data_IF_158540155499
#
_entry.id   IF_158540155499
#
_cell.length_a   1.000
_cell.length_b   1.000
_cell.length_c   1.000
_cell.angle_alpha   90.00
_cell.angle_beta   90.00
_cell.angle_gamma   90.00
#
_symmetry.space_group_name_H-M   'P 1'
#
loop_
_entity.id
_entity.type
_entity.pdbx_description
1 polymer ?
#
# COMPACT_ATOMS: atom_id res chain seq x y z
N UNK A 1 -25.49 -33.00 37.14
CA UNK A 1 -26.05 -32.16 38.22
C UNK A 1 -24.81 -31.25 38.67
N UNK A 2 -25.07 -29.80 38.14
CA UNK A 2 -24.38 -28.72 37.85
C UNK A 2 -24.56 -27.59 38.72
N UNK A 3 -23.57 -27.18 39.63
CA UNK A 3 -24.18 -26.01 40.53
C UNK A 3 -22.83 -25.67 40.53
N UNK A 4 -21.69 -24.17 40.19
CA UNK A 4 -22.55 -23.42 39.93
C UNK A 4 -22.11 -22.31 40.95
N UNK A 5 -20.65 -22.01 41.77
CA UNK A 5 -20.59 -20.54 42.54
C UNK A 5 -20.07 -19.92 41.89
N UNK A 6 -19.99 -18.79 41.40
CA UNK A 6 -19.86 -17.50 41.01
C UNK A 6 -18.69 -16.87 41.92
N UNK A 7 -17.53 -16.21 41.09
CA UNK A 7 -16.55 -15.46 41.58
C UNK A 7 -16.93 -14.36 41.20
N UNK A 8 -17.49 -13.39 42.32
CA UNK A 8 -18.17 -11.67 42.17
C UNK A 8 -16.83 -10.96 42.00
N UNK A 9 -17.47 -10.25 40.58
CA UNK A 9 -16.31 -9.23 40.21
C UNK A 9 -16.76 -7.65 41.22
N UNK A 10 -16.04 -7.29 42.05
CA UNK A 10 -17.04 -5.88 42.38
C UNK A 10 -16.64 -4.92 41.53
N UNK A 11 -17.34 -4.00 41.22
CA UNK A 11 -17.17 -2.39 40.83
C UNK A 11 -16.17 -1.69 41.29
N UNK A 12 -15.67 -0.69 41.45
CA UNK A 12 -14.84 0.25 41.93
C UNK A 12 -15.86 1.24 41.89
N UNK A 13 -16.73 1.98 43.20
CA UNK A 13 -17.09 3.03 43.66
C UNK A 13 -16.23 4.13 42.96
N UNK A 14 -16.55 5.14 42.48
CA UNK A 14 -15.90 6.62 42.40
C UNK A 14 -16.67 7.29 44.12
N UNK A 15 -15.60 7.79 44.19
CA UNK A 15 -15.66 8.87 45.42
C UNK A 15 -16.48 9.56 45.24
N UNK A 16 -17.23 10.53 46.61
CA UNK A 16 -18.18 11.22 46.89
C UNK A 16 -17.94 12.39 46.93
N UNK A 17 -18.60 13.49 45.74
CA UNK A 17 -18.52 15.00 46.33
C UNK A 17 -18.89 15.61 47.74
N UNK A 18 -18.29 16.96 48.31
CA UNK A 18 -18.79 17.32 49.40
C UNK A 18 -20.07 18.50 48.67
N UNK A 19 -20.75 18.36 49.39
CA UNK A 19 -22.01 19.79 49.22
C UNK A 19 -21.91 21.06 48.98
N UNK A 20 -23.56 21.87 48.44
CA UNK A 20 -23.60 22.98 48.18
C UNK A 20 -23.35 23.86 48.92
N UNK A 21 -23.12 24.99 47.96
CA UNK A 21 -23.80 26.16 48.19
C UNK A 21 -23.54 27.33 46.95
N UNK A 22 -23.73 28.46 46.62
CA UNK A 22 -25.23 28.74 45.73
C UNK A 22 -25.09 29.63 45.18
N UNK A 23 -25.21 30.38 43.37
CA UNK A 23 -26.41 30.74 43.11
C UNK A 23 -25.80 30.59 41.59
N UNK A 24 -27.40 30.48 40.87
CA UNK A 24 -27.65 31.53 39.80
C UNK A 24 -27.19 31.05 38.49
N UNK A 25 -28.63 30.70 37.83
CA UNK A 25 -28.93 30.74 36.61
C UNK A 25 -28.69 29.49 35.58
N UNK A 26 -30.07 28.30 35.66
CA UNK A 26 -30.79 27.39 34.26
C UNK A 26 -31.66 28.22 33.67
N UNK A 27 -31.41 28.63 32.48
CA UNK A 27 -32.76 28.42 31.56
C UNK A 27 -32.03 29.15 29.80
N UNK A 28 -32.32 28.60 29.24
CA UNK A 28 -32.76 27.32 28.26
C UNK A 28 -31.98 26.94 27.25
N UNK A 29 -31.67 25.68 26.79
CA UNK A 29 -31.78 25.22 25.38
C UNK A 29 -32.65 25.17 24.90
N UNK A 30 -33.36 26.26 23.99
CA UNK A 30 -34.86 25.92 22.66
C UNK A 30 -35.33 26.89 22.43
N UNK A 31 -33.83 27.89 21.49
CA UNK A 31 -34.66 28.72 20.88
C UNK A 31 -33.36 29.27 19.86
N UNK A 32 -32.72 28.97 19.03
CA UNK A 32 -32.42 29.48 17.84
C UNK A 32 -32.36 28.55 16.40
N UNK A 33 -33.85 28.36 15.89
CA UNK A 33 -33.74 28.18 14.75
C UNK A 33 -35.13 29.42 14.44
N UNK A 34 -34.66 30.33 13.08
CA UNK A 34 -35.18 31.56 12.86
C UNK A 34 -34.83 32.97 13.54
N UNK A 35 -33.69 33.81 12.92
CA UNK A 35 -33.56 35.46 12.54
C UNK A 35 -33.40 35.55 11.55
N UNK A 36 -33.83 36.68 11.40
CA UNK A 36 -34.04 37.24 9.82
C UNK A 36 -31.78 37.86 9.58
N UNK A 37 -31.64 38.19 8.29
CA UNK A 37 -30.58 39.21 7.82
C UNK A 37 -30.82 39.99 7.83
N UNK A 38 -30.13 41.10 8.56
CA UNK A 38 -29.49 42.67 8.44
C UNK A 38 -28.82 43.21 7.85
N UNK A 39 -28.28 43.50 6.74
CA UNK A 39 -27.35 43.57 6.34
C UNK A 39 -26.78 45.60 6.66
N UNK A 40 -25.25 45.46 7.33
CA UNK A 40 -25.23 47.29 7.84
C UNK A 40 -24.33 47.87 6.39
N UNK A 41 -25.54 48.83 6.08
CA UNK A 41 -25.00 49.96 5.49
C UNK A 41 -24.29 51.02 6.09
N UNK A 42 -22.74 51.52 5.60
CA UNK A 42 -21.95 52.57 5.99
C UNK A 42 -20.96 52.41 5.29
N UNK A 43 -20.42 53.42 4.81
CA UNK A 43 -19.02 53.59 3.75
C UNK A 43 -17.97 53.80 4.35
N UNK A 44 -17.04 52.83 3.49
CA UNK A 44 -15.94 52.63 4.11
C UNK A 44 -14.43 53.50 3.29
N UNK A 45 -13.93 53.39 4.08
CA UNK A 45 -13.13 55.48 4.17
C UNK A 45 -11.92 55.34 3.16
N UNK A 46 -11.59 53.77 2.69
CA UNK A 46 -10.37 53.29 2.14
C UNK A 46 -10.24 52.16 1.09
N UNK A 47 -10.35 53.47 -0.23
CA UNK A 47 -9.98 53.10 -1.68
C UNK A 47 -9.93 54.04 -2.58
N UNK A 48 -8.66 54.34 -2.46
CA UNK A 48 -8.09 55.18 -3.98
C UNK A 48 -7.90 54.85 -4.87
N UNK A 49 -8.49 54.99 -6.19
CA UNK A 49 -7.95 54.56 -7.59
C UNK A 49 -6.56 55.11 -7.90
N UNK A 50 -6.18 54.86 -8.86
CA UNK A 50 -5.30 55.73 -10.02
C UNK A 50 -6.16 55.80 -11.42
N UNK A 51 -5.57 56.69 -12.19
CA UNK A 51 -6.52 57.07 -12.95
C UNK A 51 -6.61 57.05 -14.44
N UNK A 52 -7.55 57.07 -15.00
CA UNK A 52 -8.22 57.44 -16.52
C UNK A 52 -7.16 56.81 -17.81
N UNK A 53 -7.69 55.55 -18.86
CA UNK A 53 -7.69 56.36 -20.13
C UNK A 53 -8.92 55.58 -20.62
N UNK A 54 -8.88 56.82 -22.26
CA UNK A 54 -10.59 56.82 -22.94
C UNK A 54 -11.58 56.19 -23.22
N UNK A 55 -12.51 56.03 -23.65
CA UNK A 55 -13.69 55.14 -24.09
C UNK A 55 -13.80 55.36 -25.42
N UNK A 56 -13.92 53.91 -25.61
CA UNK A 56 -14.75 53.51 -27.10
C UNK A 56 -16.11 53.05 -26.83
N UNK A 57 -17.13 52.95 -27.99
CA UNK A 57 -19.01 53.21 -27.87
C UNK A 57 -19.10 51.78 -27.99
N UNK A 58 -20.40 51.58 -26.95
CA UNK A 58 -21.11 50.49 -27.05
C UNK A 58 -21.91 49.90 -28.45
N UNK A 59 -21.95 48.98 -28.98
CA UNK A 59 -22.60 48.52 -29.46
C UNK A 59 -23.61 47.36 -28.81
N UNK A 60 -24.94 47.52 -28.56
CA UNK A 60 -26.11 46.77 -28.60
C UNK A 60 -25.83 45.17 -28.48
N UNK A 61 -25.43 44.45 -27.56
CA UNK A 61 -26.09 43.12 -28.25
C UNK A 61 -27.30 42.38 -27.94
N UNK A 62 -27.86 41.29 -29.10
CA UNK A 62 -28.79 40.67 -28.99
C UNK A 62 -29.31 39.77 -27.69
N UNK A 63 -30.36 39.70 -27.47
CA UNK A 63 -31.11 38.54 -26.50
C UNK A 63 -31.10 37.10 -27.27
N UNK A 64 -30.87 36.30 -26.53
CA UNK A 64 -31.28 34.68 -26.60
C UNK A 64 -32.40 34.10 -26.75
N UNK A 65 -32.60 33.63 -27.81
CA UNK A 65 -33.93 33.19 -28.23
C UNK A 65 -33.93 31.87 -27.87
N UNK A 66 -35.03 31.09 -27.20
CA UNK A 66 -35.12 29.97 -26.72
C UNK A 66 -35.22 28.86 -27.43
N UNK A 67 -34.60 27.82 -27.72
CA UNK A 67 -35.24 26.43 -28.44
C UNK A 67 -36.42 25.86 -28.23
N UNK A 68 -37.42 25.42 -29.03
CA UNK A 68 -38.60 24.59 -28.62
C UNK A 68 -37.79 23.55 -28.13
N UNK A 69 -39.32 23.01 -27.85
CA UNK A 69 -39.51 21.31 -26.97
C UNK A 69 -39.71 20.42 -27.88
N UNK A 70 -38.79 18.99 -27.58
CA UNK A 70 -39.66 17.90 -28.99
C UNK A 70 -40.94 17.41 -28.38
N UNK A 71 -41.43 17.48 -29.85
CA UNK A 71 -43.09 17.06 -29.90
C UNK A 71 -43.48 15.34 -29.85
N UNK A 72 -44.22 14.49 -28.97
CA UNK A 72 -44.21 13.30 -28.72
C UNK A 72 -45.20 12.81 -30.16
N UNK A 73 -44.93 11.67 -30.69
CA UNK A 73 -45.58 10.94 -31.61
C UNK A 73 -46.83 10.21 -31.15
N UNK A 74 -47.65 9.77 -31.93
CA UNK A 74 -48.91 9.83 -31.64
C UNK A 74 -49.29 8.21 -31.43
N UNK A 75 -49.99 7.50 -30.82
CA UNK A 75 -50.56 6.45 -30.66
C UNK A 75 -50.79 5.58 -31.41
N UNK A 76 -50.10 3.74 -31.86
CA UNK A 76 -51.26 3.08 -33.26
C UNK A 76 -51.69 2.15 -31.88
N UNK A 77 -53.14 1.82 -32.71
CA UNK A 77 -54.10 0.61 -32.12
C UNK A 77 -53.71 -0.51 -31.73
N UNK A 78 -54.46 -1.29 -30.47
CA UNK A 78 -54.92 -2.70 -30.04
C UNK A 78 -55.80 -3.23 -31.11
N UNK A 79 -55.05 -4.54 -31.38
CA UNK A 79 -55.89 -5.48 -31.85
C UNK A 79 -54.95 -6.80 -31.93
N UNK A 80 -55.90 -8.18 -31.75
CA UNK A 80 -56.22 -9.04 -30.87
C UNK A 80 -54.99 -10.23 -31.30
N UNK A 81 -55.27 -11.18 -30.35
CA UNK A 81 -54.38 -12.46 -29.91
C UNK A 81 -53.88 -13.91 -31.02
N UNK A 82 -53.04 -14.04 -31.33
CA UNK A 82 -52.98 -15.72 -31.72
C UNK A 82 -51.97 -16.09 -31.47
N UNK A 83 -52.03 -17.28 -30.88
CA UNK A 83 -51.57 -18.70 -30.60
C UNK A 83 -50.02 -18.59 -30.39
N UNK A 84 -49.77 -19.03 -28.90
CA UNK A 84 -48.85 -19.79 -28.60
C UNK A 84 -47.84 -20.54 -30.04
N UNK A 85 -46.87 -20.12 -30.00
CA UNK A 85 -45.66 -21.59 -30.46
C UNK A 85 -44.17 -21.76 -29.33
N UNK A 86 -43.55 -22.37 -29.28
CA UNK A 86 -42.78 -22.08 -27.98
C UNK A 86 -40.95 -22.02 -28.81
N UNK A 87 -40.69 -20.93 -28.03
CA UNK A 87 -38.84 -20.54 -28.15
C UNK A 87 -37.75 -22.07 -28.16
N UNK A 88 -37.32 -22.10 -28.62
CA UNK A 88 -36.29 -22.76 -29.04
C UNK A 88 -35.29 -22.65 -27.58
N UNK A 89 -34.86 -23.84 -26.53
CA UNK A 89 -34.17 -23.64 -25.64
C UNK A 89 -32.67 -24.30 -26.32
N UNK A 90 -31.52 -22.64 -25.86
CA UNK A 90 -30.42 -23.29 -25.85
C UNK A 90 -29.83 -24.77 -25.86
N UNK A 91 -29.70 -25.46 -26.48
CA UNK A 91 -29.12 -26.96 -26.49
C UNK A 91 -27.75 -26.72 -25.63
N UNK A 92 -27.71 -27.53 -24.43
CA UNK A 92 -26.22 -27.88 -23.72
C UNK A 92 -25.39 -28.08 -24.63
N UNK A 93 -23.84 -27.98 -24.78
CA UNK A 93 -23.06 -28.18 -25.24
C UNK A 93 -22.19 -29.76 -24.08
N UNK A 94 -22.26 -30.64 -24.92
CA UNK A 94 -21.24 -31.85 -24.77
C UNK A 94 -20.55 -32.01 -24.93
N UNK A 95 -18.98 -31.90 -24.63
CA UNK A 95 -18.25 -32.69 -25.06
C UNK A 95 -17.87 -33.59 -26.01
N UNK A 96 -16.89 -34.20 -26.91
CA UNK A 96 -16.85 -35.02 -27.72
C UNK A 96 -16.46 -36.12 -26.64
N UNK A 97 -16.45 -37.38 -26.41
CA UNK A 97 -15.93 -38.62 -25.76
C UNK A 97 -15.20 -38.91 -27.06
N UNK A 98 -13.83 -39.43 -26.15
CA UNK A 98 -12.51 -39.94 -27.22
C UNK A 98 -13.00 -41.13 -27.34
N UNK A 99 -12.54 -42.05 -28.20
CA UNK A 99 -12.50 -43.79 -28.43
C UNK A 99 -11.12 -44.16 -27.78
N UNK A 100 -11.24 -45.51 -27.07
CA UNK A 100 -10.42 -45.95 -26.68
C UNK A 100 -9.33 -46.92 -27.60
N UNK A 101 -7.76 -45.91 -27.16
CA UNK A 101 -6.74 -46.68 -27.69
C UNK A 101 -6.29 -48.21 -27.24
N UNK A 102 -6.36 -49.12 -28.39
CA UNK A 102 -5.95 -50.37 -28.44
C UNK A 102 -4.60 -50.46 -27.67
N UNK A 103 -4.36 -51.22 -26.67
CA UNK A 103 -2.69 -51.87 -26.12
C UNK A 103 -2.47 -52.73 -27.34
N UNK A 104 -1.55 -52.70 -28.03
CA UNK A 104 -0.70 -53.70 -28.91
C UNK A 104 -0.32 -54.37 -27.60
N UNK A 105 0.86 -55.78 -28.25
CA UNK A 105 1.52 -56.48 -27.45
C UNK A 105 2.86 -56.54 -27.87
N UNK A 106 4.02 -56.58 -27.12
CA UNK A 106 5.27 -56.57 -27.62
C UNK A 106 5.80 -58.31 -27.47
N UNK A 107 6.60 -58.66 -28.74
CA UNK A 107 6.91 -60.24 -28.03
C UNK A 107 8.48 -60.12 -27.49
N UNK A 108 8.57 -61.34 -27.07
CA UNK A 108 9.67 -61.28 -25.98
C UNK A 108 11.28 -61.40 -26.68
N UNK A 109 12.26 -61.15 -25.83
CA UNK A 109 13.30 -61.29 -26.32
C UNK A 109 14.08 -62.33 -25.31
N UNK A 110 14.61 -63.11 -26.13
CA UNK A 110 15.49 -64.49 -25.01
C UNK A 110 17.05 -63.85 -24.81
N UNK A 111 17.68 -63.95 -23.83
CA UNK A 111 18.44 -63.97 -23.27
C UNK A 111 19.43 -64.95 -23.46
N UNK A 112 20.97 -65.77 -23.97
CA UNK A 112 21.50 -66.40 -23.32
C UNK A 112 22.90 -65.93 -24.22
N UNK A 113 24.30 -66.34 -24.25
CA UNK A 113 24.45 -65.98 -22.79
C UNK A 113 26.53 -65.38 -23.82
N UNK A 114 27.21 -64.37 -23.07
CA UNK A 114 28.28 -64.52 -23.01
C UNK A 114 29.52 -63.77 -21.93
N UNK A 115 30.25 -64.18 -22.18
CA UNK A 115 31.09 -63.85 -19.93
C UNK A 115 31.82 -63.43 -19.89
N UNK A 116 32.12 -62.74 -18.22
CA UNK A 116 33.28 -61.86 -17.64
C UNK A 116 33.07 -60.69 -17.51
N UNK A 117 33.01 -60.18 -16.54
CA UNK A 117 32.93 -59.40 -14.92
C UNK A 117 34.08 -59.52 -14.82
N UNK A 118 34.19 -57.93 -13.56
CA UNK A 118 34.50 -57.56 -12.82
C UNK A 118 33.72 -56.19 -12.53
N UNK A 119 33.15 -55.54 -11.49
CA UNK A 119 32.90 -54.55 -11.15
C UNK A 119 32.31 -55.18 -9.34
N UNK A 120 33.01 -54.34 -8.07
CA UNK A 120 33.19 -54.51 -7.12
C UNK A 120 31.57 -53.60 -6.44
N UNK A 121 31.03 -54.67 -5.80
CA UNK A 121 29.84 -53.93 -4.86
C UNK A 121 29.90 -53.36 -3.76
N UNK A 122 28.99 -52.35 -2.95
CA UNK A 122 29.04 -52.15 -1.61
C UNK A 122 28.58 -53.21 -0.68
N UNK A 123 28.95 -53.56 0.17
CA UNK A 123 27.72 -54.07 1.30
C UNK A 123 27.43 -52.89 2.19
N UNK A 124 26.50 -52.94 3.11
CA UNK A 124 25.07 -52.41 3.74
C UNK A 124 25.29 -52.99 5.06
N UNK A 125 25.88 -52.09 6.32
CA UNK A 125 24.84 -52.52 7.81
C UNK A 125 25.65 -51.27 8.73
N UNK A 126 24.39 -51.49 9.28
CA UNK A 126 24.18 -50.70 10.68
C UNK A 126 23.61 -51.32 11.67
N UNK A 127 24.06 -51.38 12.95
CA UNK A 127 24.77 -50.30 13.73
C UNK A 127 25.01 -51.48 15.49
N UNK A 128 26.04 -51.16 16.29
CA UNK A 128 26.24 -50.91 17.45
C UNK A 128 27.25 -50.22 18.03
N UNK A 129 27.69 -49.16 18.74
CA UNK A 129 28.74 -49.07 19.35
C UNK A 129 29.71 -49.70 19.78
N UNK A 130 30.94 -49.11 20.01
CA UNK A 130 31.40 -48.86 21.03
C UNK A 130 33.20 -48.30 20.95
N UNK A 131 33.66 -46.91 21.42
CA UNK A 131 34.77 -46.42 21.58
C UNK A 131 36.38 -47.22 21.26
N UNK A 132 36.55 -46.49 20.26
CA UNK A 132 38.09 -45.60 20.84
C UNK A 132 38.67 -44.56 19.76
N UNK A 133 38.96 -43.87 20.16
CA UNK A 133 40.05 -42.63 19.43
C UNK A 133 39.97 -42.85 18.11
N UNK A 134 39.92 -41.57 17.05
CA UNK A 134 40.33 -41.39 16.38
C UNK A 134 40.44 -39.20 16.18
N UNK A 135 41.33 -38.74 16.40
CA UNK A 135 41.51 -37.60 16.22
C UNK A 135 41.06 -36.95 15.18
N UNK A 136 39.74 -36.08 14.95
CA UNK A 136 39.88 -35.32 13.62
C UNK A 136 40.80 -34.08 13.83
N UNK A 137 41.48 -33.94 13.10
CA UNK A 137 42.68 -32.44 12.78
C UNK A 137 41.34 -31.82 12.51
N UNK A 138 41.61 -30.76 13.96
CA UNK A 138 40.29 -29.46 13.46
C UNK A 138 41.46 -28.87 12.66
N UNK A 139 41.12 -28.38 10.83
CA UNK A 139 41.83 -27.80 10.35
C UNK A 139 41.31 -26.27 10.68
N UNK A 140 42.44 -25.08 11.04
CA UNK A 140 42.59 -24.47 11.24
C UNK A 140 41.72 -23.07 10.11
N UNK A 141 40.77 -23.71 9.34
CA UNK A 141 40.25 -22.48 8.17
C UNK A 141 38.56 -23.65 8.67
N UNK A 142 37.69 -24.06 9.39
CA UNK A 142 36.59 -23.99 10.00
C UNK A 142 36.32 -23.23 11.05
N UNK A 143 37.52 -22.07 11.62
CA UNK A 143 36.88 -21.28 12.34
C UNK A 143 36.52 -19.68 11.74
N UNK A 144 35.15 -19.81 11.24
CA UNK A 144 34.89 -18.78 11.27
C UNK A 144 34.87 -18.08 12.11
N UNK A 145 35.43 -16.56 11.86
CA UNK A 145 35.06 -15.20 12.68
C UNK A 145 34.02 -15.08 13.80
N UNK A 146 32.66 -15.33 13.44
CA UNK A 146 31.80 -15.31 14.17
C UNK A 146 31.58 -16.64 15.24
N UNK A 147 32.27 -18.07 14.94
CA UNK A 147 32.14 -18.44 15.95
C UNK A 147 33.45 -18.64 17.10
N UNK A 148 34.35 -17.29 16.84
CA UNK A 148 35.40 -17.50 18.23
C UNK A 148 34.75 -15.97 18.92
N UNK A 149 34.39 -15.14 17.81
CA UNK A 149 33.57 -13.97 18.65
C UNK A 149 32.54 -14.13 19.70
N UNK A 150 32.64 -14.22 21.05
CA UNK A 150 31.26 -13.97 22.15
C UNK A 150 30.83 -13.34 21.57
N UNK A 151 29.42 -13.76 20.88
CA UNK A 151 27.96 -13.17 20.67
C UNK A 151 28.03 -11.50 21.95
N UNK A 152 28.74 -10.79 21.60
CA UNK A 152 28.73 -9.34 23.09
C UNK A 152 27.30 -9.12 22.58
N UNK A 153 26.32 -8.92 23.69
CA UNK A 153 25.26 -8.15 22.95
C UNK A 153 25.53 -6.66 22.62
N UNK A 154 24.69 -6.19 21.35
CA UNK A 154 24.87 -4.77 21.18
C UNK A 154 24.66 -4.10 22.29
N UNK A 155 25.43 -3.30 22.39
CA UNK A 155 25.16 -2.07 23.30
C UNK A 155 24.06 -1.01 23.43
N UNK A 156 23.02 -1.08 24.42
CA UNK A 156 21.64 -0.48 24.22
C UNK A 156 22.22 0.94 23.72
N UNK A 157 21.43 1.56 22.83
CA UNK A 157 21.38 2.19 21.92
C UNK A 157 20.39 4.02 22.93
N UNK A 158 19.64 3.51 23.45
CA UNK A 158 18.18 4.71 24.33
C UNK A 158 17.77 4.41 25.52
N UNK A 159 17.49 5.35 26.56
CA UNK A 159 16.74 5.02 27.75
C UNK A 159 17.69 5.14 28.92
N UNK A 160 16.87 4.73 29.84
CA UNK A 160 17.62 4.69 31.77
C UNK A 160 18.68 3.41 31.22
N UNK A 161 18.57 2.63 30.57
CA UNK A 161 19.19 1.11 30.26
C UNK A 161 20.91 1.77 29.33
N UNK A 162 20.35 2.32 28.17
CA UNK A 162 22.01 3.56 28.21
C UNK A 162 22.67 3.81 29.17
N UNK A 163 21.33 4.94 30.38
CA UNK A 163 22.25 5.46 31.01
C UNK A 163 22.86 4.53 31.91
N UNK A 164 22.53 3.56 32.16
CA UNK A 164 23.22 2.42 33.40
C UNK A 164 24.22 1.68 32.35
N UNK A 165 23.94 1.56 30.71
CA UNK A 165 25.49 0.86 30.52
C UNK A 165 26.67 2.03 30.78
N UNK A 166 26.50 3.23 30.23
CA UNK A 166 27.20 4.10 30.57
C UNK A 166 28.05 4.49 32.19
N UNK A 167 26.80 4.45 33.18
CA UNK A 167 27.52 4.80 34.40
C UNK A 167 28.14 3.38 35.30
N UNK A 168 27.67 1.97 34.50
CA UNK A 168 28.82 1.23 35.06
C UNK A 168 29.81 0.94 34.35
N UNK A 169 30.27 1.90 33.57
CA UNK A 169 31.31 1.86 32.74
C UNK A 169 31.60 0.70 31.94
N UNK A 170 30.45 0.31 31.33
CA UNK A 170 30.06 -0.92 30.18
C UNK A 170 29.83 -2.02 30.59
N UNK A 171 30.67 -2.43 32.54
CA UNK A 171 30.36 -3.75 32.76
C UNK A 171 28.97 -4.26 32.61
N UNK A 172 27.52 -3.33 33.01
CA UNK A 172 26.68 -3.94 32.85
C UNK A 172 25.47 -3.82 31.60
N UNK A 173 25.98 -4.67 30.53
CA UNK A 173 25.21 -4.66 29.39
C UNK A 173 23.53 -5.79 29.32
N UNK A 174 22.95 -4.66 29.60
CA UNK A 174 21.45 -5.84 29.64
C UNK A 174 20.89 -5.77 28.22
N UNK A 175 21.61 -5.38 27.28
CA UNK A 175 21.43 -5.60 26.02
C UNK A 175 20.03 -4.61 25.12
N UNK A 176 19.82 -4.73 24.37
CA UNK A 176 18.66 -4.30 23.59
C UNK A 176 17.34 -4.53 24.14
N UNK A 177 16.07 -4.15 24.44
CA UNK A 177 15.21 -4.04 25.30
C UNK A 177 14.08 -5.17 23.42
N UNK A 178 13.37 -6.06 23.86
CA UNK A 178 12.35 -6.64 23.14
C UNK A 178 11.69 -5.89 21.75
N UNK A 179 11.39 -4.72 22.30
CA UNK A 179 11.02 -3.27 20.94
C UNK A 179 12.09 -2.92 20.34
N UNK A 180 13.12 -2.63 20.96
CA UNK A 180 14.38 -2.32 20.02
C UNK A 180 14.64 -3.73 19.28
N UNK A 181 14.91 -4.70 19.46
CA UNK A 181 15.56 -6.35 18.51
C UNK A 181 14.06 -6.03 17.78
N UNK A 182 12.64 -5.85 18.02
CA UNK A 182 11.72 -5.81 16.97
C UNK A 182 11.96 -5.23 15.48
N UNK A 183 12.37 -3.27 15.89
CA UNK A 183 12.49 -2.28 16.11
C UNK A 183 13.91 -3.11 14.23
N UNK A 184 15.19 -3.60 14.71
CA UNK A 184 16.14 -3.75 14.22
C UNK A 184 15.87 -4.87 13.31
N UNK A 185 15.40 -5.74 14.03
CA UNK A 185 14.80 -6.49 12.96
C UNK A 185 13.86 -6.14 11.53
N UNK A 186 12.87 -5.88 11.91
CA UNK A 186 11.93 -4.65 10.90
C UNK A 186 13.04 -4.13 10.19
N UNK A 187 14.20 -3.11 10.47
CA UNK A 187 14.27 -2.23 9.83
C UNK A 187 15.27 -3.23 8.90
N UNK A 188 16.35 -4.23 9.52
CA UNK A 188 16.77 -5.16 8.50
C UNK A 188 16.01 -5.98 7.39
N UNK A 189 14.28 -6.23 7.45
CA UNK A 189 13.42 -6.93 6.72
C UNK A 189 13.36 -5.23 5.32
N UNK A 190 13.40 -4.05 6.24
CA UNK A 190 13.31 -3.10 4.94
C UNK A 190 14.34 -3.05 4.18
N UNK A 191 15.69 -3.15 4.21
CA UNK A 191 16.93 -2.51 4.30
C UNK A 191 17.49 -4.43 3.30
N UNK A 192 16.51 -4.74 3.11
CA UNK A 192 16.82 -6.14 2.32
C UNK A 192 17.49 -5.81 0.89
N UNK A 193 18.04 -6.05 0.35
CA UNK A 193 18.93 -5.66 -0.99
C UNK A 193 18.19 -6.33 -2.33
N UNK A 194 17.69 -5.41 -2.83
CA UNK A 194 16.65 -5.60 -4.44
C UNK A 194 17.71 -6.06 -5.26
N UNK A 195 17.09 -6.49 -6.36
CA UNK A 195 18.21 -7.09 -7.92
C UNK A 195 16.92 -6.41 -8.58
N UNK A 196 17.40 -5.34 -9.40
CA UNK A 196 16.50 -4.75 -9.97
C UNK A 196 15.52 -3.41 -9.14
N UNK A 197 14.53 -3.15 -10.02
CA UNK A 197 13.49 -2.69 -9.54
C UNK A 197 12.39 -3.26 -9.16
N UNK A 198 11.97 -2.81 -8.03
CA UNK A 198 10.24 -3.65 -7.39
C UNK A 198 9.19 -2.57 -6.84
N UNK A 199 8.57 -3.08 -8.08
CA UNK A 199 7.05 -2.04 -8.19
C UNK A 199 5.77 -2.05 -7.38
N UNK A 200 5.18 -1.12 -6.47
CA UNK A 200 4.50 -1.38 -5.66
C UNK A 200 3.04 -0.23 -6.04
N UNK A 201 2.23 -1.20 -6.47
CA UNK A 201 0.97 -0.19 -6.52
C UNK A 201 -0.05 0.37 -5.08
N UNK A 202 -0.62 1.35 -5.32
CA UNK A 202 -1.16 1.63 -4.07
C UNK A 202 -3.00 2.16 -4.55
N UNK A 203 -3.66 1.33 -4.20
CA UNK A 203 -5.28 1.08 -4.93
C UNK A 203 -6.14 1.50 -3.26
N UNK A 204 -6.94 1.87 -3.71
CA UNK A 204 -8.01 2.75 -3.18
C UNK A 204 -9.68 2.78 -4.27
N UNK A 205 -10.71 1.93 -3.99
CA UNK A 205 -11.66 2.54 -4.41
C UNK A 205 -12.76 3.56 -4.30
N UNK A 206 -12.41 4.14 -3.09
CA UNK A 206 -12.66 5.88 -2.29
C UNK A 206 -11.76 6.57 -2.23
N UNK A 207 -12.20 7.74 -2.67
CA UNK A 207 -11.46 8.93 -2.26
C UNK A 207 -10.95 9.39 -0.85
N UNK A 208 -10.39 9.85 -0.29
CA UNK A 208 -10.08 10.63 1.35
C UNK A 208 -9.81 9.36 2.34
N UNK A 209 -9.66 8.07 1.59
CA UNK A 209 -9.08 6.98 2.75
C UNK A 209 -7.85 7.32 3.23
N UNK A 210 -6.50 8.25 2.72
CA UNK A 210 -5.53 8.32 3.17
C UNK A 210 -4.34 7.25 2.22
N UNK A 211 -4.88 7.01 0.57
CA UNK A 211 -4.10 6.12 -0.05
C UNK A 211 -2.55 7.28 -0.70
N UNK A 212 -3.00 8.49 -1.08
CA UNK A 212 -1.67 9.30 -1.21
C UNK A 212 -1.16 9.26 0.12
N UNK A 213 -1.71 9.68 1.25
CA UNK A 213 -0.90 10.23 2.38
C UNK A 213 -0.23 8.76 2.54
N UNK A 214 -0.35 7.42 2.83
CA UNK A 214 0.08 6.20 2.60
C UNK A 214 1.05 5.94 1.43
N UNK A 215 0.99 6.54 0.65
CA UNK A 215 2.16 6.12 -0.47
C UNK A 215 3.29 7.39 -0.23
N UNK A 216 3.42 8.00 0.31
CA UNK A 216 4.11 9.64 0.92
C UNK A 216 4.73 9.00 2.11
N UNK A 217 4.13 8.16 3.02
CA UNK A 217 4.75 7.77 3.95
C UNK A 217 5.79 6.54 3.88
N UNK A 218 4.67 5.53 3.00
CA UNK A 218 5.61 4.61 3.08
C UNK A 218 6.70 4.39 1.89
N UNK A 219 6.83 5.46 1.42
CA UNK A 219 7.82 6.05 0.37
C UNK A 219 9.27 6.71 0.83
N UNK A 220 8.25 7.27 2.08
CA UNK A 220 9.63 8.07 3.02
C UNK A 220 10.06 7.28 4.05
N UNK A 221 9.31 5.49 4.50
CA UNK A 221 9.66 5.26 5.65
C UNK A 221 10.80 4.25 4.82
N UNK A 222 10.56 3.85 3.28
CA UNK A 222 11.40 3.43 2.52
C UNK A 222 12.73 4.00 2.72
N UNK A 223 12.94 5.15 1.99
CA UNK A 223 13.68 6.46 1.98
C UNK A 223 14.90 6.80 2.51
N UNK A 224 14.41 6.97 4.04
CA UNK A 224 14.75 7.13 4.82
C UNK A 224 15.74 5.83 5.80
N UNK A 225 15.20 4.64 5.69
CA UNK A 225 15.66 3.25 6.30
C UNK A 225 16.65 2.88 4.85
N UNK A 226 16.57 2.89 4.00
CA UNK A 226 17.65 1.91 2.86
C UNK A 226 17.92 2.73 2.60
N UNK A 227 19.56 2.82 1.78
CA UNK A 227 20.48 3.03 1.56
C UNK A 227 20.59 3.71 -0.43
N UNK A 228 19.31 3.15 -1.13
CA UNK A 228 19.23 2.91 -2.69
C UNK A 228 17.91 4.02 -2.36
N UNK A 229 17.53 4.10 -3.85
CA UNK A 229 16.70 5.33 -4.53
C UNK A 229 14.95 4.77 -4.31
N UNK A 230 14.20 5.49 -3.83
CA UNK A 230 12.55 4.97 -3.60
C UNK A 230 12.29 6.82 -4.21
N UNK A 231 10.99 6.06 -5.64
CA UNK A 231 10.45 7.06 -6.08
C UNK A 231 8.88 6.75 -5.63
N UNK A 232 8.04 7.77 -5.64
CA UNK A 232 6.69 8.06 -6.00
C UNK A 232 5.97 8.22 -7.17
N UNK A 233 5.20 7.73 -8.02
CA UNK A 233 4.67 8.29 -9.34
C UNK A 233 3.36 8.63 -8.67
N UNK A 234 3.14 9.88 -8.99
CA UNK A 234 1.53 10.17 -9.13
C UNK A 234 0.77 10.07 -10.34
N UNK A 235 -0.14 8.99 -9.94
CA UNK A 235 -0.88 7.85 -11.66
C UNK A 235 -2.49 8.38 -11.59
N UNK A 236 -2.63 9.06 -10.65
CA UNK A 236 -3.82 9.98 -10.74
C UNK A 236 -4.75 10.62 -11.93
N UNK A 237 -5.18 10.33 -12.94
CA UNK A 237 -5.74 11.46 -14.02
C UNK A 237 -6.68 12.55 -13.40
N UNK A 238 -7.43 12.31 -12.31
CA UNK A 238 -8.74 13.14 -12.00
C UNK A 238 -7.82 14.66 -11.21
N UNK A 239 -6.80 14.16 -10.78
CA UNK A 239 -6.24 15.48 -10.23
C UNK A 239 -4.67 14.81 -8.74
N UNK A 240 -3.74 14.75 -9.53
CA UNK A 240 -2.76 14.37 -8.45
C UNK A 240 -2.53 15.58 -7.38
N UNK A 241 -1.96 14.93 -6.04
CA UNK A 241 -2.07 15.38 -4.53
C UNK A 241 -0.69 15.08 -4.05
N UNK A 242 -0.05 13.95 -4.80
CA UNK A 242 1.17 13.08 -4.04
C UNK A 242 2.30 14.51 -3.80
N UNK A 243 2.41 15.42 -4.93
CA UNK A 243 3.60 16.45 -4.67
C UNK A 243 3.08 17.28 -3.81
N UNK A 244 1.77 17.64 -3.09
CA UNK A 244 1.58 18.00 -2.08
C UNK A 244 2.13 17.69 -0.77
N UNK A 245 2.30 16.71 -0.63
CA UNK A 245 3.15 15.97 0.78
C UNK A 245 5.18 16.14 0.73
N UNK A 246 5.20 16.72 -0.59
CA UNK A 246 6.74 17.01 0.12
C UNK A 246 7.20 18.45 -0.43
N UNK A 247 7.86 19.06 -0.14
CA UNK A 247 8.32 20.40 -0.43
C UNK A 247 9.03 20.20 -2.48
N UNK A 248 8.37 21.21 -3.06
CA UNK A 248 8.03 21.39 -3.88
C UNK A 248 9.55 21.93 -4.82
N UNK A 249 10.31 21.27 -5.41
CA UNK A 249 11.14 21.72 -6.04
C UNK A 249 11.51 22.04 -7.54
N UNK A 250 10.89 21.10 -8.18
CA UNK A 250 10.50 21.82 -9.65
C UNK A 250 8.99 21.37 -10.04
N UNK A 251 8.58 22.73 -10.58
CA UNK A 251 7.20 21.91 -11.13
C UNK A 251 6.82 21.31 -12.41
N UNK A 252 8.26 20.51 -12.71
CA UNK A 252 7.77 19.27 -13.95
C UNK A 252 6.99 18.25 -13.37
N UNK A 253 6.53 17.49 -14.56
CA UNK A 253 5.59 16.76 -14.57
C UNK A 253 5.97 15.25 -15.16
N UNK A 254 5.34 13.93 -14.72
CA UNK A 254 5.89 13.01 -15.69
C UNK A 254 5.72 13.16 -17.43
N UNK A 255 4.25 13.88 -17.88
CA UNK A 255 4.39 14.40 -19.18
C UNK A 255 5.95 15.36 -19.71
N UNK A 256 6.36 16.06 -18.41
CA UNK A 256 7.62 16.59 -19.02
C UNK A 256 8.67 15.66 -19.38
N UNK A 257 8.57 14.68 -18.33
CA UNK A 257 9.72 13.51 -18.52
C UNK A 257 9.59 12.72 -19.67
N UNK A 258 8.41 12.58 -20.03
CA UNK A 258 8.13 11.50 -21.04
C UNK A 258 8.36 12.24 -22.71
N UNK A 259 8.25 13.37 -22.60
CA UNK A 259 8.55 14.54 -23.94
C UNK A 259 9.82 14.48 -23.88
N UNK A 260 10.80 14.18 -23.13
CA UNK A 260 12.39 14.51 -22.99
C UNK A 260 12.91 13.25 -22.83
N UNK A 261 11.85 11.98 -23.20
CA UNK A 261 12.64 10.74 -23.05
C UNK A 261 13.65 9.82 -23.63
N UNK A 262 14.03 10.39 -24.69
CA UNK A 262 15.47 10.34 -25.71
C UNK A 262 16.80 11.29 -24.76
N UNK A 263 16.39 11.99 -23.59
CA UNK A 263 17.74 12.85 -23.44
C UNK A 263 17.90 12.01 -22.42
N UNK A 264 17.22 11.51 -21.74
CA UNK A 264 17.28 10.75 -20.26
C UNK A 264 18.51 9.46 -20.37
N UNK A 265 19.41 9.55 -19.92
CA UNK A 265 20.85 8.53 -19.96
C UNK A 265 21.31 8.05 -19.03
N UNK A 266 21.56 9.31 -17.88
CA UNK A 266 21.39 9.49 -16.40
C UNK A 266 20.75 9.48 -15.09
N UNK A 267 20.95 9.45 -13.82
CA UNK A 267 20.11 9.87 -12.69
C UNK A 267 19.69 11.67 -12.79
N UNK A 268 21.16 12.16 -13.21
CA UNK A 268 20.97 13.37 -12.72
C UNK A 268 19.64 13.64 -14.03
N UNK A 269 19.55 13.35 -14.59
CA UNK A 269 18.76 14.17 -15.71
C UNK A 269 17.06 14.19 -15.34
N UNK A 270 16.87 12.38 -14.83
CA UNK A 270 16.05 12.04 -14.25
C UNK A 270 15.42 13.03 -13.22
N UNK A 271 16.60 13.36 -12.12
CA UNK A 271 16.22 14.63 -10.70
C UNK A 271 15.99 15.64 -11.19
N UNK A 272 15.37 16.12 -12.32
CA UNK A 272 15.55 17.68 -12.91
C UNK A 272 13.95 17.80 -13.01
N UNK A 273 12.88 16.44 -12.90
CA UNK A 273 11.65 16.43 -13.31
C UNK A 273 10.89 15.72 -11.97
N UNK A 274 11.68 15.29 -10.89
CA UNK A 274 11.15 15.09 -9.55
C UNK A 274 11.53 15.99 -8.14
N UNK A 275 10.73 16.03 -7.06
CA UNK A 275 11.01 16.58 -6.31
C UNK A 275 11.18 15.55 -5.23
N UNK A 276 12.08 16.02 -3.99
CA UNK A 276 12.90 15.36 -3.02
C UNK A 276 12.37 15.20 -1.51
N UNK A 277 11.95 14.77 -0.54
CA UNK A 277 11.40 15.22 0.63
C UNK A 277 12.96 15.25 1.08
N UNK A 278 12.86 15.25 2.17
CA UNK A 278 13.78 15.62 3.44
C UNK A 278 14.42 13.91 4.19
N UNK A 279 13.26 12.81 3.28
CA UNK A 279 13.96 11.79 3.93
C UNK A 279 14.24 11.00 2.40
N UNK A 280 14.68 11.66 1.64
CA UNK A 280 14.94 11.31 -0.03
C UNK A 280 13.96 10.11 -0.64
N UNK A 281 13.13 10.51 -0.22
CA UNK A 281 12.29 9.81 -1.29
C UNK A 281 11.79 10.93 -2.38
N UNK A 282 11.81 11.06 -3.71
CA UNK A 282 11.68 11.42 -4.42
C UNK A 282 10.05 10.86 -4.99
N UNK A 283 9.50 12.40 -5.62
CA UNK A 283 8.44 12.49 -6.11
C UNK A 283 8.39 12.77 -7.73
N UNK A 284 7.10 12.13 -8.45
CA UNK A 284 6.99 12.47 -9.92
C UNK A 284 6.07 12.73 -10.01
N UNK A 285 5.16 13.99 -9.96
CA UNK A 285 3.92 14.67 -10.36
C UNK A 285 3.62 14.39 -11.82
N UNK A 286 2.15 14.15 -11.09
CA UNK A 286 1.40 14.16 -12.37
C UNK A 286 0.75 15.18 -12.87
N UNK A 287 0.52 15.55 -14.06
CA UNK A 287 -0.42 16.83 -14.67
C UNK A 287 -1.18 16.76 -14.25
N UNK A 288 -1.84 18.18 -13.28
CA UNK A 288 -2.92 18.55 -13.03
C UNK A 288 -3.69 19.47 -13.75
N UNK A 289 -3.54 20.20 -14.83
CA UNK A 289 -4.58 20.37 -15.92
C UNK A 289 -5.29 19.78 -16.72
N UNK A 290 -6.80 20.05 -16.17
CA UNK A 290 -7.65 18.96 -16.74
C UNK A 290 -8.52 19.54 -18.17
N UNK A 291 -7.44 20.48 -18.34
CA UNK A 291 -7.99 20.81 -20.08
C UNK A 291 -6.96 19.91 -21.01
N UNK A 292 -6.48 19.04 -20.61
CA UNK A 292 -4.80 18.51 -21.08
C UNK A 292 -6.11 16.80 -21.64
N UNK A 293 -6.52 16.57 -22.72
CA UNK A 293 -8.02 15.71 -22.95
C UNK A 293 -7.57 13.85 -22.91
N UNK A 294 -6.26 13.87 -23.00
CA UNK A 294 -5.55 12.35 -23.26
C UNK A 294 -5.45 12.30 -20.96
N UNK A 295 -6.20 11.98 -20.51
CA UNK A 295 -5.54 11.49 -19.05
C UNK A 295 -4.62 10.21 -19.85
N UNK A 296 -3.49 10.16 -18.37
CA UNK A 296 -2.39 9.29 -18.38
C UNK A 296 -2.50 8.05 -18.77
N UNK A 297 -1.90 7.45 -19.69
CA UNK A 297 -2.26 6.56 -20.48
C UNK A 297 -1.69 5.45 -19.68
N UNK A 298 -2.26 4.25 -20.01
CA UNK A 298 -1.51 3.00 -20.46
C UNK A 298 0.50 2.85 -21.29
N UNK A 299 0.17 3.26 -22.12
CA UNK A 299 1.74 3.67 -22.54
C UNK A 299 2.53 4.31 -21.62
N UNK A 300 1.75 5.81 -21.49
CA UNK A 300 2.44 6.90 -20.50
C UNK A 300 3.15 6.23 -19.21
N UNK A 301 2.65 5.08 -18.43
CA UNK A 301 2.64 4.34 -17.69
C UNK A 301 3.84 3.37 -17.88
N UNK A 302 3.63 2.47 -18.77
CA UNK A 302 4.70 1.80 -19.22
C UNK A 302 5.94 2.42 -19.63
N UNK A 303 6.18 3.26 -20.43
CA UNK A 303 7.44 4.50 -20.66
C UNK A 303 8.23 5.05 -19.47
N UNK A 304 6.93 5.38 -18.30
CA UNK A 304 7.82 5.96 -17.16
C UNK A 304 8.33 5.14 -16.41
N UNK A 305 7.85 4.38 -15.74
CA UNK A 305 7.97 3.06 -15.27
C UNK A 305 9.60 2.17 -15.77
N UNK A 306 9.51 2.02 -17.39
CA UNK A 306 10.59 1.36 -17.62
C UNK A 306 12.13 2.54 -17.83
N UNK A 307 11.54 4.07 -17.54
CA UNK A 307 12.54 4.77 -18.10
C UNK A 307 13.22 4.59 -15.93
N UNK A 308 12.63 4.93 -14.99
CA UNK A 308 12.65 5.02 -13.61
C UNK A 308 13.57 3.33 -13.16
N UNK A 309 12.96 2.02 -13.68
CA UNK A 309 13.72 1.09 -13.50
C UNK A 309 14.77 0.86 -12.97
N UNK A 310 15.73 1.92 -14.31
CA UNK A 310 16.99 2.07 -14.76
C UNK A 310 17.77 2.69 -13.76
N UNK A 311 16.87 3.06 -12.50
CA UNK A 311 17.62 4.21 -11.78
C UNK A 311 17.21 4.29 -10.03
N UNK A 312 15.71 3.49 -9.97
CA UNK A 312 15.18 3.50 -8.98
C UNK A 312 15.21 1.96 -8.18
N UNK A 313 15.30 1.44 -7.14
CA UNK A 313 14.84 0.01 -6.71
C UNK A 313 13.93 -0.34 -6.11
N UNK A 314 12.84 1.18 -6.13
CA UNK A 314 11.56 1.04 -5.51
C UNK A 314 10.60 2.34 -6.42
N UNK A 315 9.64 1.21 -6.91
CA UNK A 315 8.86 2.42 -7.68
C UNK A 315 7.10 2.37 -6.92
N UNK A 316 6.72 3.36 -5.63
CA UNK A 316 5.21 2.89 -5.44
C UNK A 316 4.84 4.25 -6.39
N UNK A 317 3.89 4.06 -6.82
CA UNK A 317 2.29 4.04 -7.90
C UNK A 317 1.40 4.25 -6.86
N UNK A 318 1.12 5.56 -6.61
CA UNK A 318 -0.21 6.14 -6.25
C UNK A 318 -1.16 6.24 -7.14
N UNK A 319 -2.02 4.88 -7.26
CA UNK A 319 -3.22 4.74 -8.31
C UNK A 319 -4.01 5.95 -7.81
N UNK A 320 -5.02 6.56 -9.06
CA UNK A 320 -6.46 7.33 -9.07
C UNK A 320 -7.20 6.33 -8.40
N UNK A 321 -8.57 6.77 -8.20
CA UNK A 321 -9.67 6.19 -7.45
C UNK A 321 -10.70 5.51 -8.32
N UNK A 322 -10.14 5.57 -9.59
CA UNK A 322 -10.82 4.70 -10.16
C UNK A 322 -10.18 3.37 -10.76
N UNK A 323 -10.54 2.04 -10.82
CA UNK A 323 -10.09 1.03 -11.64
C UNK A 323 -10.52 0.63 -12.78
N UNK A 324 -11.05 1.62 -13.27
CA UNK A 324 -11.53 1.23 -15.06
C UNK A 324 -10.90 2.32 -15.91
N UNK A 325 -9.42 2.99 -15.54
CA UNK A 325 -8.64 3.98 -16.06
C UNK A 325 -7.87 2.98 -16.80
N UNK A 326 -7.88 3.16 -17.95
CA UNK A 326 -6.57 3.08 -19.30
C UNK A 326 -5.53 2.30 -18.34
N UNK A 327 -4.93 2.69 -17.60
CA UNK A 327 -3.53 2.36 -17.31
C UNK A 327 -3.86 1.74 -16.22
N UNK A 328 -5.20 1.19 -15.61
CA UNK A 328 -4.90 0.39 -14.43
C UNK A 328 -4.57 -0.95 -14.66
N UNK A 329 -4.89 -1.71 -16.14
CA UNK A 329 -4.54 -2.71 -16.35
C UNK A 329 -3.31 -2.72 -16.70
N UNK A 330 -2.33 -1.67 -17.22
CA UNK A 330 -0.70 -2.26 -17.34
C UNK A 330 -0.32 -1.60 -15.68
N UNK A 331 -1.08 -0.87 -14.84
CA UNK A 331 -0.58 -0.97 -13.47
C UNK A 331 0.14 -2.27 -12.96
N UNK A 332 -1.15 -2.93 -12.62
CA UNK A 332 -1.45 -4.12 -12.28
C UNK A 332 -0.25 -5.06 -12.78
N UNK A 333 -0.32 -5.06 -14.15
CA UNK A 333 0.46 -6.06 -14.39
C UNK A 333 1.60 -5.88 -14.45
N UNK A 334 2.33 -4.55 -14.38
CA UNK A 334 3.37 -4.45 -14.13
C UNK A 334 3.67 -4.25 -12.42
N UNK A 335 2.99 -4.74 -11.39
CA UNK A 335 3.25 -4.59 -10.20
C UNK A 335 3.64 -5.39 -9.73
N UNK A 336 4.40 -5.76 -8.86
CA UNK A 336 5.01 -6.89 -8.27
C UNK A 336 4.53 -7.22 -6.74
N UNK A 337 3.95 -6.17 -5.87
CA UNK A 337 2.82 -5.98 -4.82
C UNK A 337 1.87 -5.04 -4.74
N UNK A 338 0.83 -5.32 -4.58
CA UNK A 338 -0.16 -4.41 -4.18
C UNK A 338 -0.60 -3.92 -2.39
N UNK A 339 -0.73 -2.57 -2.44
CA UNK A 339 -0.80 -2.05 -1.27
C UNK A 339 -3.00 -1.49 -1.33
N UNK A 340 -3.44 -2.34 -0.78
CA UNK A 340 -4.78 -2.08 -0.59
C UNK A 340 -5.12 -1.12 0.75
N UNK A 341 -5.66 -0.02 0.08
CA UNK A 341 -5.84 0.93 1.67
C UNK A 341 -7.42 1.18 1.58
N UNK A 342 -7.45 1.10 2.31
CA UNK A 342 -8.75 1.41 3.19
C UNK A 342 -8.84 2.16 4.62
N UNK A 343 -10.08 2.83 4.49
CA UNK A 343 -10.33 3.69 5.91
C UNK A 343 -10.96 2.83 7.44
N UNK A 344 -10.86 2.72 8.59
CA UNK A 344 -11.07 2.11 9.78
C UNK A 344 -13.21 2.23 9.54
N UNK A 345 -13.43 2.26 8.45
CA UNK A 345 -14.89 2.76 8.15
C UNK A 345 -15.86 1.55 7.58
N UNK A 346 -16.75 1.15 7.99
CA UNK A 346 -17.93 0.22 7.07
C UNK A 346 -17.41 0.29 5.96
N UNK A 347 -18.09 1.36 4.84
CA UNK A 347 -17.97 1.78 3.91
C UNK A 347 -16.56 2.04 3.25
N UNK A 348 -15.71 2.03 4.08
CA UNK A 348 -14.35 1.88 3.51
C UNK A 348 -14.04 0.32 3.43
N UNK A 349 -13.89 -0.64 4.12
CA UNK A 349 -13.84 -1.77 4.34
C UNK A 349 -14.89 -2.55 3.33
N UNK A 350 -16.03 -2.13 3.38
CA UNK A 350 -16.72 -2.36 1.79
C UNK A 350 -16.35 -2.32 0.89
N UNK A 351 -15.53 -1.00 0.32
CA UNK A 351 -15.31 -0.72 -1.02
C UNK A 351 -14.02 -1.33 -1.00
N UNK A 352 -12.96 -1.29 -0.09
CA UNK A 352 -11.56 -2.38 -0.52
C UNK A 352 -11.94 -3.79 -0.73
N UNK A 353 -12.96 -4.54 0.06
CA UNK A 353 -13.33 -5.70 -0.23
C UNK A 353 -13.80 -5.73 -1.71
N UNK A 354 -14.77 -5.28 -2.32
CA UNK A 354 -15.04 -4.88 -3.67
C UNK A 354 -14.04 -4.75 -4.86
N UNK A 355 -13.03 -4.28 -4.29
CA UNK A 355 -11.88 -3.49 -5.02
C UNK A 355 -10.87 -5.18 -5.01
N UNK A 356 -11.08 -5.87 -3.81
CA UNK A 356 -10.60 -7.23 -4.18
C UNK A 356 -11.22 -8.02 -5.19
N UNK A 357 -12.68 -8.30 -4.90
CA UNK A 357 -13.33 -9.20 -5.93
C UNK A 357 -13.52 -8.79 -7.02
N UNK A 358 -13.10 -7.70 -7.31
CA UNK A 358 -12.84 -7.40 -8.82
C UNK A 358 -12.10 -7.61 -9.69
N UNK A 359 -10.72 -7.65 -8.67
CA UNK A 359 -8.98 -7.63 -8.68
C UNK A 359 -9.48 -9.60 -9.07
N UNK A 360 -9.88 -9.88 -8.17
CA UNK A 360 -10.06 -11.64 -8.29
C UNK A 360 -10.53 -12.08 -9.77
N UNK A 361 -12.04 -11.49 -9.68
CA UNK A 361 -12.86 -11.47 -11.09
C UNK A 361 -11.82 -10.94 -12.48
N UNK A 362 -11.03 -10.00 -12.42
CA UNK A 362 -10.20 -10.13 -13.45
C UNK A 362 -8.85 -10.53 -13.47
N UNK A 363 -8.51 -11.49 -12.94
CA UNK A 363 -7.05 -12.24 -12.82
C UNK A 363 -6.24 -11.98 -11.90
N UNK A 364 -6.54 -11.21 -11.45
CA UNK A 364 -4.56 -10.40 -10.62
C UNK A 364 -5.24 -11.09 -8.84
N UNK A 365 -6.09 -12.79 -9.14
CA UNK A 365 -5.87 -13.47 -7.69
C UNK A 365 -4.72 -13.59 -7.11
N UNK A 366 -3.60 -14.27 -7.46
CA UNK A 366 -2.08 -14.25 -7.17
C UNK A 366 -2.01 -13.02 -6.72
N UNK A 367 -1.70 -11.60 -7.41
CA UNK A 367 -1.44 -10.31 -6.87
C UNK A 367 -2.15 -9.81 -5.43
N UNK A 368 -3.38 -9.94 -5.18
CA UNK A 368 -4.23 -10.16 -5.02
C UNK A 368 -3.85 -10.86 -3.09
N UNK A 369 -2.99 -12.05 -3.19
CA UNK A 369 -2.78 -13.03 -2.34
C UNK A 369 -1.65 -12.88 -2.01
N UNK A 370 -0.65 -12.05 -2.52
CA UNK A 370 0.77 -11.14 -2.15
C UNK A 370 0.41 -9.99 -1.80
N UNK A 371 -0.89 -9.38 -1.80
CA UNK A 371 -1.22 -7.82 -1.38
C UNK A 371 -1.30 -7.66 0.19
N UNK A 372 -0.83 -6.61 0.66
CA UNK A 372 -1.01 -6.11 1.88
C UNK A 372 -2.14 -4.95 2.53
N UNK A 373 -3.13 -5.37 2.85
CA UNK A 373 -3.99 -4.44 2.94
C UNK A 373 -3.46 -3.80 4.27
N UNK A 374 -4.09 -2.24 4.09
CA UNK A 374 -3.95 -1.31 4.97
C UNK A 374 -5.04 -0.46 5.85
N UNK A 375 -5.41 -0.72 6.79
CA UNK A 375 -6.56 -0.26 7.60
C UNK A 375 -5.94 1.56 7.93
N UNK A 376 -6.61 2.23 7.44
CA UNK A 376 -6.13 3.79 7.83
C UNK A 376 -7.05 4.39 8.74
N UNK A 377 -6.48 4.72 10.00
CA UNK A 377 -7.40 5.67 10.59
C UNK A 377 -7.13 6.98 9.77
N UNK A 378 -8.22 6.95 9.38
CA UNK A 378 -8.03 9.19 9.29
C UNK A 378 -9.25 9.66 9.88
N UNK A 379 -9.58 9.61 10.99
CA UNK A 379 -9.99 9.87 12.38
C UNK A 379 -9.92 9.52 13.74
N UNK A 380 -10.03 10.33 14.67
CA UNK A 380 -9.79 9.88 16.13
C UNK A 380 -10.36 9.00 16.53
N UNK A 381 -11.81 9.15 16.09
CA UNK A 381 -12.97 7.95 16.41
C UNK A 381 -13.38 7.47 15.62
N UNK A 382 -12.89 6.67 14.86
CA UNK A 382 -13.12 5.33 14.00
C UNK A 382 -15.02 5.29 14.77
N UNK A 383 -16.01 5.18 13.57
CA UNK A 383 -17.16 4.85 14.00
C UNK A 383 -17.39 3.99 14.66
N UNK A 384 -18.52 3.52 15.08
CA UNK A 384 -18.96 1.90 15.90
C UNK A 384 -18.65 0.64 15.31
N UNK A 385 -17.29 0.71 14.30
CA UNK A 385 -16.99 -0.43 13.49
C UNK A 385 -16.26 -1.40 14.25
N UNK A 386 -16.26 -2.18 13.91
CA UNK A 386 -15.70 -3.75 14.55
C UNK A 386 -14.64 -3.96 13.55
N UNK A 387 -13.42 -3.12 14.10
CA UNK A 387 -12.25 -3.09 13.47
C UNK A 387 -11.41 -4.77 13.79
N UNK A 388 -11.65 -5.64 14.59
CA UNK A 388 -11.44 -7.19 14.34
C UNK A 388 -11.83 -7.34 13.26
N UNK A 389 -13.43 -7.66 13.08
CA UNK A 389 -13.54 -8.19 12.53
C UNK A 389 -13.52 -7.86 10.51
N UNK A 390 -13.09 -6.59 10.29
CA UNK A 390 -12.85 -5.97 9.38
C UNK A 390 -11.27 -6.46 8.61
N UNK A 391 -10.36 -6.65 9.95
CA UNK A 391 -9.12 -7.26 9.93
C UNK A 391 -9.73 -8.79 9.36
N UNK A 392 -9.81 -9.36 9.93
CA UNK A 392 -10.35 -10.50 9.83
C UNK A 392 -10.47 -10.70 8.55
N UNK A 393 -11.68 -10.01 7.90
CA UNK A 393 -12.30 -10.13 6.42
C UNK A 393 -10.98 -10.15 5.72
N UNK A 394 -9.89 -8.87 5.82
CA UNK A 394 -8.72 -8.82 4.78
C UNK A 394 -7.56 -10.11 5.13
N UNK A 395 -7.73 -11.02 5.88
CA UNK A 395 -6.84 -11.46 6.50
C UNK A 395 -7.09 -12.65 5.20
N UNK A 396 -8.30 -12.89 5.11
CA UNK A 396 -8.80 -13.99 4.34
C UNK A 396 -8.47 -13.88 2.64
N UNK A 397 -7.74 -12.82 2.16
CA UNK A 397 -7.94 -12.45 0.85
C UNK A 397 -6.43 -12.01 0.70
N UNK A 398 -5.76 -11.50 1.28
CA UNK A 398 -4.47 -10.70 1.84
C UNK A 398 -3.22 -11.38 2.31
N UNK A 399 -2.31 -11.27 2.12
CA UNK A 399 -1.09 -12.05 2.99
C UNK A 399 -1.19 -11.37 4.20
N UNK A 400 -1.42 -10.46 4.90
CA UNK A 400 -0.79 -9.54 5.54
C UNK A 400 -1.94 -8.45 6.17
N UNK A 401 -2.44 -7.43 6.94
CA UNK A 401 -3.11 -6.47 7.10
C UNK A 401 -2.19 -6.00 8.27
N UNK A 402 -1.98 -4.31 8.06
CA UNK A 402 -1.44 -3.19 8.76
C UNK A 402 -2.90 -2.38 9.51
N UNK A 403 -3.16 -1.93 10.40
CA UNK A 403 -3.51 -0.80 10.94
C UNK A 403 -2.39 0.62 10.89
N UNK A 404 -2.74 1.74 10.48
CA UNK A 404 -1.88 3.15 10.25
C UNK A 404 -2.74 3.66 11.51
N UNK A 405 -2.48 4.26 12.84
CA UNK A 405 -3.58 4.85 13.70
C UNK A 405 -3.63 6.52 13.05
N UNK A 406 -4.65 6.70 13.71
CA UNK A 406 -4.96 8.20 13.28
C UNK A 406 -3.73 9.69 13.95
N UNK A 407 -3.30 9.71 13.29
CA UNK A 407 -2.17 10.62 13.41
C UNK A 407 -2.71 12.38 13.07
N UNK A 408 -2.40 13.37 14.10
CA UNK A 408 -2.81 14.82 13.47
C UNK A 408 -2.14 15.14 12.48
N UNK A 409 -0.60 14.98 12.27
CA UNK A 409 0.24 15.61 11.35
C UNK A 409 -0.10 15.12 10.20
N UNK A 410 -0.92 13.71 9.91
CA UNK A 410 -1.44 13.13 8.74
C UNK A 410 -2.53 13.52 8.49
N UNK A 411 -3.47 14.05 9.31
CA UNK A 411 -4.50 14.77 8.83
C UNK A 411 -4.53 16.50 8.11
N UNK A 412 -3.60 16.97 8.63
CA UNK A 412 -3.17 18.45 8.51
C UNK A 412 -2.60 18.73 6.47
N UNK A 413 -2.98 17.75 5.92
CA UNK A 413 -2.92 17.26 4.97
C UNK A 413 -1.55 18.17 4.23
N UNK A 414 -0.56 18.58 4.59
CA UNK A 414 0.86 19.01 4.65
C UNK A 414 1.52 18.22 3.90
N UNK A 415 3.03 19.13 3.56
CA UNK A 415 4.21 18.33 4.24
C UNK A 415 4.03 17.40 4.95
N UNK A 416 4.46 15.81 4.76
CA UNK A 416 4.84 14.95 5.19
C UNK A 416 6.66 14.84 6.05
N UNK A 417 6.17 14.80 7.07
CA UNK A 417 7.32 15.10 8.46
C UNK A 417 7.57 13.38 9.19
N UNK A 418 8.53 12.66 8.89
CA UNK A 418 8.30 11.09 9.87
C UNK A 418 8.38 11.30 10.95
N UNK A 419 9.64 12.79 11.62
CA UNK A 419 9.69 12.71 12.97
C UNK A 419 8.78 13.83 13.79
N UNK A 420 8.10 14.19 13.54
CA UNK A 420 6.52 14.79 13.89
C UNK A 420 5.50 13.73 14.25
N UNK A 421 5.61 12.44 13.54
CA UNK A 421 4.54 11.62 13.73
C UNK A 421 4.58 10.81 14.78
N UNK A 422 3.52 10.41 15.67
CA UNK A 422 3.85 9.68 16.94
C UNK A 422 4.37 8.16 17.25
N UNK A 423 4.92 8.22 17.85
CA UNK A 423 5.98 7.35 18.05
C UNK A 423 4.80 5.65 17.37
N UNK A 424 3.53 5.70 18.11
CA UNK A 424 3.15 4.45 17.43
C UNK A 424 2.53 4.50 15.85
N UNK A 425 2.31 5.92 15.15
CA UNK A 425 2.10 6.07 13.90
C UNK A 425 3.40 5.80 13.25
N UNK A 426 4.81 6.22 13.52
CA UNK A 426 5.99 5.75 13.04
C UNK A 426 6.43 3.92 12.98
N UNK A 427 5.91 3.76 14.30
CA UNK A 427 5.97 1.66 14.32
C UNK A 427 5.56 0.88 13.50
N UNK A 428 4.09 1.53 12.84
CA UNK A 428 2.93 1.03 12.44
C UNK A 428 3.36 1.42 10.61
N UNK A 429 3.92 2.54 10.25
CA UNK A 429 4.60 3.14 8.99
C UNK A 429 5.71 1.54 8.48
N UNK A 430 6.89 1.49 9.93
CA UNK A 430 7.67 0.59 9.91
C UNK A 430 7.28 -0.76 9.94
N UNK A 431 5.90 -1.23 10.40
CA UNK A 431 5.78 -2.30 10.08
C UNK A 431 4.66 -2.79 8.86
N UNK A 432 4.28 -1.90 8.62
CA UNK A 432 4.06 -1.81 6.96
C UNK A 432 5.09 -2.01 6.03
N UNK A 433 6.20 -1.15 5.85
CA UNK A 433 7.54 -1.43 5.36
C UNK A 433 7.82 -2.84 5.40
N UNK A 434 7.92 -2.84 6.46
CA UNK A 434 8.66 -4.41 6.71
C UNK A 434 7.55 -5.40 6.19
N UNK A 435 6.54 -5.33 5.86
CA UNK A 435 5.17 -6.05 5.75
C UNK A 435 5.27 -6.55 3.93
N UNK A 436 5.88 -5.10 3.45
CA UNK A 436 6.15 -5.18 1.82
C UNK A 436 7.31 -5.50 1.66
N UNK A 437 8.08 -5.17 1.99
CA UNK A 437 9.38 -6.22 2.28
C UNK A 437 9.80 -7.38 2.09
N UNK A 438 8.98 -8.30 3.46
CA UNK A 438 8.96 -9.43 3.21
C UNK A 438 8.76 -9.95 2.16
N UNK A 439 8.23 -9.79 0.66
CA UNK A 439 8.07 -10.29 -0.58
C UNK A 439 9.09 -9.60 -1.58
N UNK A 440 10.13 -9.24 -0.94
CA UNK A 440 10.83 -9.03 -2.02
C UNK A 440 12.00 -10.53 -2.38
N UNK A 441 12.11 -10.42 -3.93
CA UNK A 441 12.80 -11.34 -3.80
C UNK A 441 14.61 -12.18 -3.71
N UNK A 442 14.28 -13.21 -3.33
CA UNK A 442 15.50 -12.94 -3.09
C UNK A 442 16.80 -12.89 -3.74
N UNK A 443 17.61 -12.20 -3.37
CA UNK A 443 18.62 -12.26 -3.97
C UNK A 443 19.55 -13.09 -3.86
N UNK A 444 19.83 -13.76 -5.41
CA UNK A 444 20.62 -14.99 -5.58
C UNK A 444 22.03 -15.11 -5.07
N UNK A 445 23.01 -13.75 -4.38
CA UNK A 445 24.10 -13.80 -4.05
C UNK A 445 23.77 -14.60 -2.81
N UNK A 446 22.75 -15.00 -2.40
CA UNK A 446 22.61 -15.75 -0.94
C UNK A 446 23.16 -17.40 -1.26
N UNK A 447 23.22 -17.92 -2.64
CA UNK A 447 23.36 -19.29 -3.06
C UNK A 447 24.35 -19.51 -3.41
N UNK A 448 25.43 -18.42 -3.53
CA UNK A 448 26.47 -18.57 -4.42
C UNK A 448 27.63 -19.07 -3.08
N UNK A 449 27.89 -19.19 -2.10
CA UNK A 449 28.32 -19.59 -0.88
C UNK A 449 28.10 -20.63 -0.36
N UNK A 450 27.28 -21.65 -1.24
CA UNK A 450 27.19 -22.76 -0.72
C UNK A 450 27.05 -24.05 -2.05
N UNK A 451 28.45 -23.61 -2.43
CA UNK A 451 29.35 -24.94 -3.82
C UNK A 451 30.74 -25.11 -2.97
#
# INVERSE_FOLDING_TARGET
MSENNSGMWEPVRPASNPPADDTGSTVAWNAARQAPYVQPQGPNPFAQAPAAAPARPQTQAPTPQQAPAPQQAPAAQQAPAGQHAPAPQPAAFTPPQQPPVRQTPQPPVQQTPQPGAFAPQQPANRPNNTNADQQYAVSARDLSTSLLLKQVKPAPTTGWRKALYRVSGRYVNVGNSAKEQRRIELTKQVNQPLQGCYKIALLSLKGGVGKTTTTATLGSTFASLRGDRVIAVDANPDRGTLSQKIPLETPATVRNLLRDEQSIEKYSDVRSYTSQSRHRLEVLASDSDPAVSEAFSADDYARTVTMLEKFYSIVLTDCGTGLMHSAMQTILEEADALVVVSSGSVDGARSASATLDWLDAHGYRELVARSVAVVNAVRPRSGKVDLPKVVEHFEQRCRLVRLIPFDPHLEEGAEIELERLRPKTRNALLELAAAVASDFPASSFALQDRR
#
